data_IF_757806025608
#
_entry.id   IF_757806025608
#
_cell.length_a   1.000
_cell.length_b   1.000
_cell.length_c   1.000
_cell.angle_alpha   90.00
_cell.angle_beta   90.00
_cell.angle_gamma   90.00
#
_symmetry.space_group_name_H-M   'P 1'
#
loop_
_entity.id
_entity.type
_entity.pdbx_description
1 polymer ?
#
# COMPACT_ATOMS: atom_id res chain seq x y z
N UNK A 1 34.08 2.00 -31.07
CA UNK A 1 35.19 1.32 -31.54
C UNK A 1 34.88 2.08 -33.07
N UNK A 2 36.56 3.14 -33.28
CA UNK A 2 36.64 3.24 -34.21
C UNK A 2 37.73 2.58 -34.93
N UNK A 3 37.26 2.62 -36.60
CA UNK A 3 37.93 1.49 -37.59
C UNK A 3 38.42 2.35 -38.80
N UNK A 4 39.49 2.77 -38.97
CA UNK A 4 40.49 2.76 -39.63
C UNK A 4 39.91 1.84 -41.25
N UNK A 5 39.79 2.82 -42.43
CA UNK A 5 39.22 2.17 -43.66
C UNK A 5 40.36 2.51 -44.31
N UNK A 6 41.37 1.67 -45.13
CA UNK A 6 42.63 1.77 -45.83
C UNK A 6 41.71 1.82 -47.34
N UNK A 7 42.19 3.05 -48.26
CA UNK A 7 41.28 2.85 -49.23
C UNK A 7 42.15 2.35 -50.36
N UNK A 8 43.73 2.38 -49.76
CA UNK A 8 44.63 1.98 -51.15
C UNK A 8 45.20 0.66 -50.29
N UNK A 9 45.39 -0.32 -51.24
CA UNK A 9 46.16 -1.93 -50.62
C UNK A 9 47.72 -1.11 -49.91
N UNK A 10 47.88 -1.86 -48.60
CA UNK A 10 49.08 -1.70 -47.74
C UNK A 10 50.21 -1.63 -49.01
N UNK A 11 50.55 -2.51 -49.56
CA UNK A 11 51.44 -2.88 -51.20
C UNK A 11 51.72 -2.29 -51.98
N UNK A 12 50.40 -0.70 -52.02
CA UNK A 12 51.08 0.15 -52.84
C UNK A 12 50.79 1.59 -52.20
N UNK A 13 50.71 1.56 -50.73
CA UNK A 13 50.88 2.86 -50.43
C UNK A 13 52.29 3.38 -49.94
N UNK A 14 52.83 4.70 -50.20
CA UNK A 14 53.95 5.06 -49.96
C UNK A 14 54.68 5.17 -48.38
N UNK A 15 55.65 5.11 -48.39
CA UNK A 15 56.55 5.15 -46.96
C UNK A 15 56.45 5.95 -46.48
N UNK A 16 55.46 7.59 -46.65
CA UNK A 16 55.29 8.33 -45.93
C UNK A 16 53.94 7.91 -45.18
N UNK A 17 53.01 7.75 -46.45
CA UNK A 17 51.28 6.95 -46.12
C UNK A 17 51.10 5.79 -45.11
N UNK A 18 52.02 4.81 -45.29
CA UNK A 18 52.12 3.92 -44.10
C UNK A 18 52.68 4.21 -42.70
N UNK A 19 53.35 5.38 -42.39
CA UNK A 19 53.58 6.32 -41.71
C UNK A 19 52.25 7.18 -40.72
N UNK A 20 51.83 7.62 -41.85
CA UNK A 20 50.29 8.57 -41.47
C UNK A 20 49.19 7.55 -40.82
N UNK A 21 49.23 6.53 -41.29
CA UNK A 21 47.95 5.47 -41.14
C UNK A 21 48.23 4.32 -40.15
N UNK A 22 49.81 4.02 -40.12
CA UNK A 22 50.17 4.00 -38.45
C UNK A 22 50.04 4.56 -37.37
N UNK A 23 50.22 6.39 -37.60
CA UNK A 23 49.92 6.67 -36.53
C UNK A 23 48.66 7.18 -36.25
N UNK A 24 47.45 6.95 -37.08
CA UNK A 24 46.12 6.98 -36.81
C UNK A 24 45.66 5.74 -36.59
N UNK A 25 46.11 4.77 -36.94
CA UNK A 25 45.65 3.42 -36.39
C UNK A 25 46.30 3.26 -34.50
N UNK A 26 47.36 3.56 -34.13
CA UNK A 26 47.76 4.31 -32.74
C UNK A 26 46.80 5.50 -31.84
N UNK A 27 46.41 6.50 -33.01
CA UNK A 27 45.22 7.71 -32.24
C UNK A 27 44.05 6.52 -31.90
N UNK A 28 43.31 6.01 -32.73
CA UNK A 28 42.38 5.12 -32.78
C UNK A 28 42.28 4.40 -31.88
N UNK A 29 43.57 3.25 -31.62
CA UNK A 29 43.54 2.53 -29.89
C UNK A 29 43.62 2.88 -29.41
N UNK A 30 44.31 4.34 -28.83
CA UNK A 30 44.21 5.40 -27.64
C UNK A 30 42.92 5.56 -27.24
N UNK A 31 42.44 5.91 -27.85
CA UNK A 31 40.91 6.38 -27.81
C UNK A 31 39.74 5.08 -27.72
N UNK A 32 40.43 4.04 -28.52
CA UNK A 32 39.08 3.11 -28.54
C UNK A 32 39.09 2.42 -26.68
N UNK A 33 40.80 2.27 -26.53
CA UNK A 33 41.03 2.01 -25.15
C UNK A 33 40.07 3.10 -23.64
N UNK A 34 40.37 3.97 -24.30
CA UNK A 34 39.82 5.44 -23.17
C UNK A 34 38.13 4.82 -23.19
N UNK A 35 37.42 4.95 -24.54
CA UNK A 35 36.01 4.43 -25.06
C UNK A 35 35.56 3.42 -23.61
N UNK A 36 36.47 2.37 -24.47
CA UNK A 36 36.44 0.85 -23.89
C UNK A 36 36.65 1.16 -22.02
N UNK A 37 37.26 1.57 -21.45
CA UNK A 37 37.58 1.47 -19.95
C UNK A 37 36.26 2.40 -19.20
N UNK A 38 35.51 3.43 -19.71
CA UNK A 38 34.49 4.69 -19.53
C UNK A 38 33.52 4.09 -19.91
N UNK A 39 33.47 3.12 -20.78
CA UNK A 39 31.92 1.78 -20.68
C UNK A 39 32.27 0.77 -19.66
N UNK A 40 33.40 0.29 -19.49
CA UNK A 40 33.53 -0.63 -18.46
C UNK A 40 33.06 0.24 -16.90
N UNK A 41 33.72 1.30 -16.48
CA UNK A 41 33.02 1.44 -15.34
C UNK A 41 31.50 1.99 -15.27
N UNK A 42 31.06 2.64 -16.50
CA UNK A 42 29.87 2.49 -16.49
C UNK A 42 28.66 1.40 -16.29
N UNK A 43 29.13 0.47 -17.08
CA UNK A 43 28.69 -1.19 -17.02
C UNK A 43 28.56 -1.33 -15.17
N UNK A 44 29.75 -1.03 -14.59
CA UNK A 44 30.11 -1.38 -12.61
C UNK A 44 29.10 -0.44 -12.63
N UNK A 45 29.07 0.60 -12.85
CA UNK A 45 27.92 1.42 -11.93
C UNK A 45 26.82 1.05 -11.96
N UNK A 46 26.18 0.84 -13.33
CA UNK A 46 24.76 0.07 -14.19
C UNK A 46 24.44 -1.15 -13.09
N UNK A 47 25.16 -1.90 -12.91
CA UNK A 47 25.16 -3.61 -12.01
C UNK A 47 25.31 -2.74 -10.54
N UNK A 48 25.81 -1.91 -9.75
CA UNK A 48 25.51 -1.53 -8.74
C UNK A 48 24.54 -0.47 -8.65
N UNK A 49 23.67 -0.25 -9.26
CA UNK A 49 22.35 0.92 -9.17
C UNK A 49 21.34 -0.10 -9.61
N UNK A 50 21.43 -1.52 -10.25
CA UNK A 50 20.82 -2.74 -10.08
C UNK A 50 20.52 -3.52 -8.91
N UNK A 51 21.76 -3.61 -7.91
CA UNK A 51 21.80 -4.44 -6.82
C UNK A 51 20.74 -3.44 -5.66
N UNK A 52 21.06 -2.15 -5.95
CA UNK A 52 20.43 -1.20 -4.94
C UNK A 52 19.11 -0.94 -5.41
N UNK A 53 18.55 -1.45 -6.68
CA UNK A 53 16.76 -1.09 -6.48
C UNK A 53 16.64 -2.26 -6.36
N UNK A 54 17.08 -3.24 -6.80
CA UNK A 54 16.44 -4.69 -5.96
C UNK A 54 16.33 -4.52 -4.25
N UNK A 55 17.63 -4.18 -3.50
CA UNK A 55 17.35 -4.11 -1.82
C UNK A 55 16.09 -2.88 -1.86
N UNK A 56 16.20 -1.57 -2.56
CA UNK A 56 15.02 -0.67 -2.35
C UNK A 56 13.82 -1.35 -2.33
N UNK A 57 13.76 -1.81 -3.53
CA UNK A 57 12.68 -2.56 -3.50
C UNK A 57 12.21 -3.69 -2.88
N UNK A 58 12.74 -4.61 -2.16
CA UNK A 58 12.51 -5.74 -0.85
C UNK A 58 12.34 -4.69 0.17
N UNK A 59 13.07 -3.29 0.64
CA UNK A 59 12.54 -2.77 1.45
C UNK A 59 10.96 -2.27 1.57
N UNK A 60 10.88 -1.35 0.31
CA UNK A 60 9.55 -1.10 0.04
C UNK A 60 8.00 -2.46 0.06
N UNK A 61 8.65 -3.24 -0.45
CA UNK A 61 7.59 -4.63 -0.09
C UNK A 61 7.44 -4.90 1.34
N UNK A 62 8.50 -4.98 2.15
CA UNK A 62 8.83 -4.91 3.65
C UNK A 62 7.76 -4.34 4.18
N UNK A 63 8.20 -2.65 4.02
CA UNK A 63 7.59 -1.50 4.81
C UNK A 63 6.12 -1.65 4.49
N UNK A 64 5.23 -1.90 3.03
CA UNK A 64 4.54 -1.86 2.50
C UNK A 64 3.36 -2.73 3.12
N UNK A 65 4.03 -3.91 3.27
CA UNK A 65 3.20 -4.87 4.33
C UNK A 65 3.35 -4.22 5.63
N UNK A 66 4.06 -4.29 6.24
CA UNK A 66 3.73 -3.47 7.93
C UNK A 66 2.78 -2.22 7.89
N UNK A 67 2.56 -1.44 7.17
CA UNK A 67 1.61 -0.34 7.05
C UNK A 67 0.13 -0.77 6.53
N UNK A 68 -0.04 -1.69 5.55
CA UNK A 68 -1.04 -2.19 5.99
C UNK A 68 -1.67 -2.74 6.75
N UNK A 69 -0.47 -3.75 7.21
CA UNK A 69 -1.26 -4.54 8.34
C UNK A 69 -1.83 -3.63 9.46
N UNK A 70 -0.94 -2.80 9.92
CA UNK A 70 -1.32 -1.66 10.93
C UNK A 70 -2.59 -0.60 10.48
N UNK A 71 -2.82 -0.39 8.77
CA UNK A 71 -3.80 0.45 8.80
C UNK A 71 -4.87 -0.78 8.71
N UNK A 72 -4.96 -1.92 8.19
CA UNK A 72 -6.22 -2.87 8.62
C UNK A 72 -6.93 -3.45 9.61
N UNK A 73 -6.16 -3.03 11.15
CA UNK A 73 -6.36 -2.94 12.26
C UNK A 73 -7.48 -1.61 12.83
N UNK A 74 -7.37 -0.33 11.98
CA UNK A 74 -8.15 0.54 12.04
C UNK A 74 -9.08 0.19 11.10
N UNK A 75 -8.75 0.33 9.68
CA UNK A 75 -9.91 0.73 8.51
C UNK A 75 -11.17 -0.97 8.47
N UNK A 76 -10.65 -1.86 9.15
CA UNK A 76 -11.10 -3.34 8.72
C UNK A 76 -11.06 -3.25 7.26
N UNK A 77 -10.71 -3.28 6.36
CA UNK A 77 -9.75 -2.98 4.91
C UNK A 77 -9.14 -4.68 4.63
N UNK A 78 -8.78 -5.89 3.98
CA UNK A 78 -7.78 -6.05 3.74
C UNK A 78 -6.53 -5.70 3.40
N UNK A 79 -5.53 -6.55 3.58
CA UNK A 79 -4.09 -5.90 3.75
C UNK A 79 -3.97 -5.86 2.31
N UNK A 80 -3.81 -7.16 1.99
CA UNK A 80 -4.06 -6.86 -0.09
C UNK A 80 -4.51 -5.78 -0.40
N UNK A 81 -5.71 -5.44 0.03
CA UNK A 81 -6.61 -4.68 -0.56
C UNK A 81 -5.91 -3.21 -0.64
N UNK A 82 -5.88 -3.02 0.69
CA UNK A 82 -4.90 -1.67 0.77
C UNK A 82 -3.45 -1.71 0.25
N UNK A 83 -2.35 -2.35 0.13
CA UNK A 83 -1.40 -2.87 -0.19
C UNK A 83 -1.40 -2.33 -2.06
N UNK A 84 -2.54 -2.85 -2.23
CA UNK A 84 -2.92 -2.41 -4.41
C UNK A 84 -3.54 -1.24 -4.36
N UNK A 85 -4.05 -0.87 -3.10
CA UNK A 85 -4.80 0.42 -4.14
C UNK A 85 -4.37 1.84 -3.45
N UNK A 86 -4.03 1.63 -2.00
CA UNK A 86 -3.16 2.93 -1.65
C UNK A 86 -1.40 3.38 -2.07
N UNK A 87 -1.14 4.46 -1.52
CA UNK A 87 0.32 4.69 -2.20
C UNK A 87 1.23 4.39 -0.10
N UNK A 88 2.17 4.46 -0.40
CA UNK A 88 3.05 4.03 0.73
C UNK A 88 2.90 5.26 1.48
N UNK A 89 2.45 6.56 1.30
CA UNK A 89 2.16 7.78 2.16
C UNK A 89 1.11 7.90 3.14
N UNK A 90 0.31 7.01 2.34
CA UNK A 90 -1.34 7.04 2.84
C UNK A 90 -1.36 6.04 3.59
N UNK A 91 -0.29 4.48 3.28
CA UNK A 91 -0.49 3.43 4.21
C UNK A 91 0.05 3.98 5.68
N UNK A 92 1.06 5.41 5.26
CA UNK A 92 1.84 5.63 6.49
C UNK A 92 0.96 6.51 7.35
N UNK A 93 -0.05 7.33 6.70
CA UNK A 93 -0.60 8.19 7.73
C UNK A 93 -2.24 7.56 8.30
N UNK A 94 -2.67 6.15 7.60
CA UNK A 94 -3.54 5.66 8.19
C UNK A 94 -3.10 4.78 9.49
N UNK A 95 -1.88 4.39 9.13
CA UNK A 95 -0.84 3.17 10.11
C UNK A 95 -0.75 4.06 11.95
N UNK A 96 -0.35 5.42 11.34
CA UNK A 96 0.49 6.80 12.41
C UNK A 96 -1.70 6.52 13.04
N UNK A 97 -2.83 7.33 12.37
CA UNK A 97 -3.70 6.94 12.91
C UNK A 97 -4.26 5.67 14.25
N UNK A 98 -4.01 4.62 13.26
CA UNK A 98 -3.77 3.32 14.51
C UNK A 98 -3.53 3.53 15.96
N UNK A 99 -1.82 3.77 15.51
CA UNK A 99 -0.66 4.30 16.25
C UNK A 99 -1.30 5.08 17.74
N UNK A 100 -2.11 6.09 17.18
CA UNK A 100 -2.69 7.46 18.03
C UNK A 100 -4.23 6.66 18.69
N UNK A 101 -5.01 6.18 18.12
CA UNK A 101 -5.82 5.40 18.39
C UNK A 101 -5.88 4.58 19.68
N UNK A 102 -4.88 3.22 19.41
CA UNK A 102 -4.24 2.29 19.95
C UNK A 102 -3.85 3.30 21.55
N UNK A 103 -3.03 4.03 21.40
CA UNK A 103 -2.55 5.01 22.06
C UNK A 103 -4.09 5.58 23.36
N UNK A 104 -4.55 5.89 22.75
CA UNK A 104 -5.89 6.54 23.62
C UNK A 104 -6.56 5.59 24.21
N UNK A 105 -6.96 4.24 23.71
CA UNK A 105 -7.42 3.57 24.53
C UNK A 105 -6.88 2.90 25.25
N UNK A 106 -5.19 3.11 25.59
CA UNK A 106 -4.33 2.18 26.24
C UNK A 106 -4.52 3.71 27.70
N UNK A 107 -4.83 4.73 27.06
CA UNK A 107 -4.69 5.54 28.05
C UNK A 107 -6.07 5.96 29.45
N UNK A 108 -6.89 5.23 29.00
CA UNK A 108 -8.66 4.54 30.08
C UNK A 108 -8.05 4.61 31.45
N UNK A 109 -8.02 4.67 32.24
CA UNK A 109 -7.27 4.55 33.69
C UNK A 109 -8.41 3.52 33.87
N UNK A 110 -7.57 2.01 34.03
CA UNK A 110 -8.65 1.38 34.89
C UNK A 110 -8.62 1.48 36.26
N UNK A 111 -9.89 2.16 36.73
CA UNK A 111 -10.63 2.60 37.94
C UNK A 111 -10.49 1.33 38.42
N UNK A 112 -9.55 0.67 39.04
CA UNK A 112 -9.67 -0.64 40.15
C UNK A 112 -10.39 -0.15 41.46
N UNK A 113 -12.46 -0.30 40.83
CA UNK A 113 -13.23 -0.29 41.78
C UNK A 113 -13.25 -1.47 42.66
N UNK A 114 -11.81 -1.78 43.78
CA UNK A 114 -12.17 -2.63 44.59
C UNK A 114 -11.58 -1.90 46.07
N UNK A 115 -12.03 -1.39 46.89
CA UNK A 115 -12.17 -1.57 48.38
C UNK A 115 -13.06 -1.15 48.90
N UNK A 116 -14.34 -2.17 49.74
CA UNK A 116 -15.03 -2.18 50.91
C UNK A 116 -15.41 -0.75 51.61
N UNK A 117 -16.95 -1.07 51.40
CA UNK A 117 -17.69 -0.59 52.81
C UNK A 117 -18.09 0.45 53.13
N UNK A 118 -18.67 1.26 52.79
CA UNK A 118 -19.68 2.38 54.19
C UNK A 118 -20.70 2.82 53.67
N UNK A 119 -21.86 2.52 53.60
CA UNK A 119 -22.93 3.46 54.07
C UNK A 119 -24.25 4.03 53.02
N UNK A 120 -25.29 3.10 53.01
CA UNK A 120 -26.33 3.61 53.03
C UNK A 120 -26.94 4.36 51.93
N UNK A 121 -28.52 4.36 51.24
CA UNK A 121 -29.42 4.11 50.80
C UNK A 121 -28.69 6.08 49.06
N UNK A 122 -29.00 4.74 48.52
CA UNK A 122 -29.67 5.45 47.03
C UNK A 122 -29.51 4.71 45.84
N UNK A 123 -30.60 4.15 45.61
CA UNK A 123 -30.85 3.13 44.39
C UNK A 123 -30.93 4.45 43.40
N UNK A 124 -30.09 4.65 42.62
CA UNK A 124 -30.49 5.68 41.62
C UNK A 124 -30.06 4.73 40.74
N UNK A 125 -30.87 3.91 39.80
CA UNK A 125 -30.39 3.28 38.61
C UNK A 125 -30.28 4.01 37.74
N UNK A 126 -29.11 4.63 36.92
CA UNK A 126 -28.00 5.59 35.67
C UNK A 126 -29.23 4.90 34.47
N UNK A 127 -29.85 4.13 34.29
CA UNK A 127 -30.46 3.35 32.96
C UNK A 127 -31.90 4.09 33.41
N UNK A 128 -31.94 5.50 33.03
CA UNK A 128 -33.31 5.48 32.55
C UNK A 128 -34.12 4.53 31.44
N UNK A 129 -34.98 4.05 31.84
CA UNK A 129 -35.93 2.93 30.90
C UNK A 129 -35.95 3.76 29.34
N UNK A 130 -35.41 3.32 28.62
CA UNK A 130 -35.58 3.75 27.06
C UNK A 130 -37.04 3.75 26.76
N UNK A 131 -37.77 4.96 26.80
CA UNK A 131 -39.37 4.54 26.00
C UNK A 131 -39.29 3.58 24.83
N UNK A 132 -40.15 2.77 25.06
CA UNK A 132 -40.15 1.80 23.98
C UNK A 132 -40.19 2.10 22.52
N UNK A 133 -39.24 2.40 21.29
CA UNK A 133 -39.24 3.15 20.19
C UNK A 133 -40.03 2.45 19.60
N UNK A 134 -41.03 1.59 20.26
CA UNK A 134 -42.40 0.87 18.88
C UNK A 134 -43.71 1.97 19.21
N UNK A 135 -44.34 2.19 17.94
CA UNK A 135 -45.15 2.89 18.07
C UNK A 135 -46.36 2.35 18.75
N UNK A 136 -46.36 2.38 19.91
CA UNK A 136 -47.58 1.90 20.61
C UNK A 136 -49.10 2.36 19.58
N UNK A 137 -49.18 1.15 19.03
CA UNK A 137 -50.43 0.90 17.89
C UNK A 137 -52.12 1.01 18.96
N UNK A 138 -52.76 1.20 18.91
CA UNK A 138 -53.85 0.89 19.39
C UNK A 138 -54.12 -0.94 19.35
N UNK A 139 -54.81 -1.57 19.42
CA UNK A 139 -55.55 -2.56 19.48
C UNK A 139 -55.97 -2.85 17.92
N UNK A 140 -56.91 -1.80 17.50
CA UNK A 140 -57.59 -2.00 16.61
C UNK A 140 -56.32 -1.29 15.61
N UNK A 141 -55.69 -0.49 15.52
CA UNK A 141 -54.47 -0.12 14.42
C UNK A 141 -53.61 -1.53 13.90
N UNK A 142 -53.50 -2.42 15.09
CA UNK A 142 -52.73 -3.71 14.88
C UNK A 142 -53.79 -4.78 14.69
N UNK A 143 -54.83 -5.12 14.13
CA UNK A 143 -56.08 -5.34 13.63
C UNK A 143 -55.91 -5.32 12.38
N UNK A 144 -56.48 -4.02 11.83
CA UNK A 144 -56.45 -3.11 10.78
C UNK A 144 -55.34 -3.80 9.65
N UNK A 145 -53.82 -3.93 10.41
CA UNK A 145 -52.76 -4.29 9.41
C UNK A 145 -52.28 -5.75 9.27
N UNK A 146 -53.27 -6.41 10.20
CA UNK A 146 -53.33 -7.96 9.80
C UNK A 146 -54.20 -8.45 8.76
N UNK A 147 -55.29 -7.72 8.95
CA UNK A 147 -56.58 -8.13 8.06
C UNK A 147 -55.40 -7.49 6.27
N UNK A 148 -55.47 -6.09 6.47
CA UNK A 148 -54.49 -5.95 5.23
C UNK A 148 -53.41 -6.83 4.72
N UNK A 149 -52.53 -7.34 5.51
CA UNK A 149 -51.46 -8.32 5.46
C UNK A 149 -52.11 -9.31 4.91
N UNK A 150 -53.11 -9.91 5.86
CA UNK A 150 -53.64 -10.97 4.90
C UNK A 150 -54.94 -10.94 3.28
N UNK A 151 -54.95 -9.81 3.34
CA UNK A 151 -55.43 -9.50 2.08
C UNK A 151 -54.85 -9.25 0.86
N UNK A 152 -53.46 -8.62 1.22
CA UNK A 152 -52.50 -8.82 0.19
C UNK A 152 -51.60 -9.69 0.16
N UNK A 153 -51.68 -10.76 1.07
CA UNK A 153 -51.56 -12.23 0.94
C UNK A 153 -52.31 -13.11 0.15
N UNK A 154 -53.43 -13.25 0.25
CA UNK A 154 -54.78 -13.85 -0.38
C UNK A 154 -54.55 -13.11 -1.79
N UNK A 155 -54.05 -11.82 -2.58
CA UNK A 155 -54.38 -11.33 -3.55
C UNK A 155 -52.68 -11.45 -4.23
N UNK A 156 -51.85 -12.69 -3.95
CA UNK A 156 -50.99 -13.14 -3.94
C UNK A 156 -51.30 -14.91 -4.47
N UNK A 157 -51.56 -15.06 -5.65
CA UNK A 157 -52.16 -15.84 -6.22
C UNK A 157 -50.74 -17.30 -6.19
N UNK A 158 -51.14 -18.11 -5.45
CA UNK A 158 -50.25 -19.31 -4.69
C UNK A 158 -49.80 -19.76 -3.77
N UNK A 159 -50.55 -19.07 -2.81
CA UNK A 159 -50.38 -19.59 -1.29
C UNK A 159 -51.55 -19.55 -0.26
N UNK A 160 -52.24 -20.82 -0.51
CA UNK A 160 -53.17 -21.54 0.35
C UNK A 160 -52.46 -21.46 1.68
N UNK A 161 -53.16 -21.05 3.08
CA UNK A 161 -52.69 -21.73 4.27
C UNK A 161 -53.69 -22.99 4.19
#
# INVERSE_FOLDING_TARGET
MKKIELETPIEEMSEADLRETFSQVMEAHEENIAEFSELQEQAEQAAEYSEKIEELESDLDEAKAYFSAKASEVTNISEELLAERFSMGELVEMAGRADEAAAEFAEAPETDDADEEADEEAEESVFAEKPAKAPKFSADAVESRKEAARARLSNVGGLSL
#
